data_IF_613316025847
#
_entry.id   IF_613316025847
#
_cell.length_a   1.000
_cell.length_b   1.000
_cell.length_c   1.000
_cell.angle_alpha   90.00
_cell.angle_beta   90.00
_cell.angle_gamma   90.00
#
_symmetry.space_group_name_H-M   'P 1'
#
loop_
_entity.id
_entity.type
_entity.pdbx_description
1 polymer ?
#
# COMPACT_ATOMS: atom_id res chain seq x y z
N UNK A 1 2.69 -0.78 -22.10
CA UNK A 1 1.52 -0.06 -21.78
C UNK A 1 1.77 1.41 -20.92
N UNK A 2 1.63 2.20 -21.27
CA UNK A 2 2.48 3.36 -21.10
C UNK A 2 1.29 4.26 -20.20
N UNK A 3 2.08 4.83 -18.79
CA UNK A 3 1.54 5.59 -18.14
C UNK A 3 2.27 7.07 -18.15
N UNK A 4 1.56 7.65 -18.10
CA UNK A 4 1.91 9.22 -18.19
C UNK A 4 1.97 9.66 -16.58
N UNK A 5 3.24 10.36 -16.00
CA UNK A 5 3.29 10.83 -14.73
C UNK A 5 2.99 12.10 -14.26
N UNK A 6 2.59 12.99 -13.93
CA UNK A 6 2.65 14.29 -13.76
C UNK A 6 2.50 14.60 -12.07
N UNK A 7 3.20 15.96 -12.40
CA UNK A 7 2.76 16.79 -10.68
C UNK A 7 2.17 18.13 -11.08
N UNK A 8 1.33 17.85 -10.22
CA UNK A 8 0.42 19.48 -10.27
C UNK A 8 -0.14 19.80 -8.52
N UNK A 9 -0.37 20.97 -8.22
CA UNK A 9 -0.87 21.24 -7.12
C UNK A 9 -2.30 21.40 -6.42
N UNK A 10 -2.80 19.96 -6.78
CA UNK A 10 -4.02 19.25 -6.50
C UNK A 10 -4.09 18.31 -5.86
N UNK A 11 -5.50 17.65 -5.28
CA UNK A 11 -5.34 16.13 -4.70
C UNK A 11 -4.74 15.37 -5.96
N UNK A 12 -3.99 14.24 -5.59
CA UNK A 12 -3.39 12.87 -6.33
C UNK A 12 -4.88 12.25 -6.88
N UNK A 13 -4.56 11.97 -8.42
CA UNK A 13 -5.61 11.38 -9.03
C UNK A 13 -5.27 10.49 -10.51
N UNK A 14 -6.14 9.74 -10.75
CA UNK A 14 -6.03 8.67 -11.98
C UNK A 14 -6.70 9.23 -12.54
N UNK A 15 -6.53 9.27 -14.41
CA UNK A 15 -7.15 9.36 -15.65
C UNK A 15 -6.89 8.01 -16.50
N UNK A 16 -8.16 7.65 -16.85
CA UNK A 16 -7.79 6.31 -17.90
C UNK A 16 -9.43 6.66 -18.95
N UNK A 17 -8.37 7.06 -20.50
CA UNK A 17 -9.12 7.54 -21.62
C UNK A 17 -8.81 6.19 -22.68
N UNK A 18 -9.96 5.15 -22.57
CA UNK A 18 -9.48 4.36 -23.56
C UNK A 18 -7.92 4.08 -23.29
N UNK A 19 -6.93 4.16 -24.61
CA UNK A 19 -5.89 3.80 -24.50
C UNK A 19 -4.60 4.25 -23.02
N UNK A 20 -5.36 5.63 -23.10
CA UNK A 20 -4.52 6.55 -22.45
C UNK A 20 -4.50 6.14 -20.47
N UNK A 21 -3.75 6.41 -20.02
CA UNK A 21 -3.04 6.62 -18.83
C UNK A 21 -2.42 7.56 -18.04
N UNK A 22 -2.78 8.23 -17.18
CA UNK A 22 -1.89 9.11 -16.50
C UNK A 22 -2.37 9.48 -14.45
N UNK A 23 -1.43 9.36 -14.38
CA UNK A 23 -1.16 9.62 -12.42
C UNK A 23 -0.88 10.74 -12.51
N UNK A 24 -1.31 11.92 -11.84
CA UNK A 24 -1.45 12.96 -11.63
C UNK A 24 -1.47 12.85 -9.72
N UNK A 25 0.29 13.06 -9.40
CA UNK A 25 0.39 13.24 -7.74
C UNK A 25 0.80 15.04 -7.65
N UNK A 26 0.11 14.96 -6.31
CA UNK A 26 0.04 16.26 -5.45
C UNK A 26 1.22 16.57 -5.22
N UNK A 27 1.99 17.44 -6.22
CA UNK A 27 3.36 18.27 -6.05
C UNK A 27 3.65 18.80 -4.51
N UNK A 28 2.26 19.23 -4.01
CA UNK A 28 2.81 19.96 -2.29
C UNK A 28 3.27 18.91 -1.56
N UNK A 29 2.82 17.89 -1.22
CA UNK A 29 3.44 16.96 -0.53
C UNK A 29 4.66 16.63 -0.58
N UNK A 30 5.32 16.11 0.68
CA UNK A 30 6.78 14.88 0.76
C UNK A 30 6.87 14.36 -0.09
N UNK A 31 8.18 13.79 -0.51
CA UNK A 31 8.93 13.02 -1.76
C UNK A 31 7.86 11.39 -1.19
N UNK A 32 7.91 11.08 0.11
CA UNK A 32 7.49 10.13 0.94
C UNK A 32 5.93 9.75 0.51
N UNK A 33 5.61 10.84 0.49
CA UNK A 33 3.61 11.24 0.64
C UNK A 33 3.56 10.75 -1.06
N UNK A 34 4.35 11.55 -2.15
CA UNK A 34 3.86 11.74 -3.24
C UNK A 34 4.34 9.91 -3.53
N UNK A 35 5.16 9.16 -2.99
CA UNK A 35 5.34 7.87 -3.38
C UNK A 35 4.22 7.16 -3.02
N UNK A 36 3.63 7.43 -2.22
CA UNK A 36 2.15 6.65 -1.52
C UNK A 36 0.89 6.38 -2.58
N UNK A 37 1.30 7.88 -2.58
CA UNK A 37 -0.03 8.89 -3.54
C UNK A 37 -0.19 8.00 -5.05
N UNK A 38 1.57 8.02 -5.66
CA UNK A 38 1.57 7.23 -7.09
C UNK A 38 0.99 5.72 -6.91
N UNK A 39 1.57 4.54 -5.68
CA UNK A 39 1.40 3.75 -5.69
C UNK A 39 -0.60 3.48 -5.15
N UNK A 40 -0.95 4.49 -4.34
CA UNK A 40 -2.53 4.67 -4.83
C UNK A 40 -3.14 4.70 -5.89
N UNK A 41 -2.34 5.25 -6.56
CA UNK A 41 -3.37 5.72 -7.93
C UNK A 41 -2.67 4.88 -8.71
N UNK A 42 -1.55 4.16 -9.06
CA UNK A 42 -1.15 3.02 -9.83
C UNK A 42 -1.99 1.70 -9.41
N UNK A 43 -2.65 1.60 -8.20
CA UNK A 43 -3.62 0.30 -7.70
C UNK A 43 -5.18 0.61 -9.02
N UNK A 44 -5.82 1.86 -8.82
CA UNK A 44 -6.54 2.03 -9.66
C UNK A 44 -6.70 2.10 -11.04
N UNK A 45 -5.39 2.29 -11.95
CA UNK A 45 -5.14 2.09 -13.04
C UNK A 45 -5.32 0.46 -13.08
N UNK A 46 -4.53 -0.40 -12.59
CA UNK A 46 -4.72 -1.51 -12.70
C UNK A 46 -5.50 -2.49 -12.28
N UNK A 47 -6.31 -2.23 -11.70
CA UNK A 47 -7.07 -2.85 -10.62
C UNK A 47 -8.77 -2.74 -10.38
N UNK A 48 -8.85 -1.22 -10.76
CA UNK A 48 -10.18 -0.86 -11.04
C UNK A 48 -10.95 -0.23 -11.79
N UNK A 49 -12.13 -0.47 -11.86
CA UNK A 49 -13.05 -0.20 -13.61
C UNK A 49 -14.19 1.17 -13.22
N UNK A 50 -14.79 1.44 -13.87
CA UNK A 50 -15.59 2.12 -13.92
C UNK A 50 -15.76 3.74 -13.36
N UNK A 51 -16.86 4.64 -13.35
CA UNK A 51 -16.51 5.73 -12.56
C UNK A 51 -16.76 5.92 -11.35
N UNK A 52 -16.00 6.28 -10.48
CA UNK A 52 -15.97 6.48 -9.00
C UNK A 52 -17.57 7.31 -8.73
N UNK A 53 -17.59 8.56 -9.22
CA UNK A 53 -18.92 9.00 -8.76
C UNK A 53 -20.26 8.99 -9.42
N UNK A 54 -20.01 7.62 -9.95
CA UNK A 54 -21.16 7.04 -10.24
C UNK A 54 -21.64 5.58 -9.74
N UNK A 55 -20.68 5.33 -8.99
CA UNK A 55 -20.38 4.08 -8.26
C UNK A 55 -21.24 3.82 -6.99
N UNK A 56 -22.19 3.26 -6.24
CA UNK A 56 -22.50 2.67 -5.35
C UNK A 56 -21.23 2.83 -4.16
N UNK A 57 -21.81 3.73 -2.74
CA UNK A 57 -20.64 4.18 -1.68
C UNK A 57 -19.84 3.19 -1.41
N UNK A 58 -20.24 1.83 -1.01
CA UNK A 58 -20.03 0.59 -0.70
C UNK A 58 -19.09 0.00 -1.79
N UNK A 59 -19.20 0.42 -3.12
CA UNK A 59 -18.26 -0.19 -4.13
C UNK A 59 -16.36 0.60 -4.08
N UNK A 60 -17.14 1.83 -3.84
CA UNK A 60 -15.94 3.10 -4.25
C UNK A 60 -15.25 2.49 -2.87
N UNK A 61 -16.01 3.05 -1.73
CA UNK A 61 -15.00 2.46 -0.35
C UNK A 61 -14.16 0.82 -0.36
N UNK A 62 -14.99 -0.32 -0.96
CA UNK A 62 -14.29 -1.35 -0.92
C UNK A 62 -13.13 -0.84 -2.13
N UNK A 63 -13.14 -0.14 -3.23
CA UNK A 63 -11.91 0.32 -4.12
C UNK A 63 -10.97 0.89 -3.01
N UNK A 64 -11.25 1.79 -2.47
CA UNK A 64 -10.62 2.57 -1.64
C UNK A 64 -9.57 1.87 -0.27
N UNK A 65 -10.44 0.93 0.01
CA UNK A 65 -9.86 -0.41 0.90
C UNK A 65 -8.48 -0.66 0.43
N UNK A 66 -8.77 -1.54 -1.56
CA UNK A 66 -7.92 -2.22 -2.06
C UNK A 66 -6.77 -1.85 -2.16
N UNK A 67 -7.14 -0.11 -3.06
CA UNK A 67 -5.93 0.40 -3.28
C UNK A 67 -5.11 0.48 -1.94
N UNK A 68 -5.49 1.57 -0.41
CA UNK A 68 -4.79 1.40 0.56
C UNK A 68 -3.85 -0.16 0.95
N UNK A 69 -4.33 -1.41 0.88
CA UNK A 69 -4.01 -2.20 1.06
C UNK A 69 -2.86 -2.64 -0.20
N UNK A 70 -2.92 -2.64 -1.67
CA UNK A 70 -1.63 -2.32 -2.55
C UNK A 70 -0.82 -1.41 -2.15
N UNK A 71 -1.02 0.01 -1.84
CA UNK A 71 -0.33 0.78 -1.79
C UNK A 71 0.94 0.22 -0.74
N UNK A 72 0.29 -0.94 0.29
CA UNK A 72 1.46 -0.94 1.63
C UNK A 72 2.17 -2.35 1.08
N UNK A 73 1.70 -2.76 0.40
CA UNK A 73 2.36 -4.01 -0.70
C UNK A 73 3.34 -3.67 -1.33
N UNK A 74 3.29 -2.64 -2.24
CA UNK A 74 4.03 -2.28 -3.25
C UNK A 74 4.99 -1.15 -2.72
N UNK A 75 5.15 -0.64 -1.59
CA UNK A 75 6.01 0.11 -1.28
C UNK A 75 6.90 -0.61 -0.33
N UNK A 76 6.50 -1.49 0.32
CA UNK A 76 7.12 -2.88 1.10
C UNK A 76 6.81 -4.17 0.95
N UNK A 77 7.24 -4.62 -0.19
CA UNK A 77 7.39 -5.93 -1.24
C UNK A 77 7.55 -7.07 0.45
N UNK A 78 6.73 -8.03 0.02
CA UNK A 78 6.97 -9.31 0.74
C UNK A 78 8.43 -9.68 0.86
N UNK A 79 9.24 -9.67 -0.09
CA UNK A 79 10.56 -10.63 -0.70
C UNK A 79 11.67 -9.57 -0.25
N UNK A 80 11.53 -8.40 0.61
CA UNK A 80 11.82 -7.31 0.83
C UNK A 80 12.56 -7.49 2.59
N UNK A 81 10.92 -8.10 3.13
CA UNK A 81 11.36 -8.29 4.68
C UNK A 81 12.46 -8.76 5.14
N UNK A 82 12.98 -9.53 4.24
CA UNK A 82 14.32 -10.47 5.02
C UNK A 82 15.65 -9.16 5.11
N UNK A 83 15.41 -7.83 4.68
CA UNK A 83 16.34 -6.85 4.81
C UNK A 83 15.90 -6.17 6.07
N UNK A 84 14.83 -6.77 6.73
CA UNK A 84 14.44 -6.20 8.27
C UNK A 84 14.66 -6.65 9.48
N UNK A 85 15.69 -5.45 10.00
CA UNK A 85 16.25 -6.31 11.57
C UNK A 85 15.13 -5.72 12.30
N UNK A 86 14.29 -6.69 12.55
CA UNK A 86 13.44 -7.14 13.66
C UNK A 86 13.92 -6.24 14.60
N UNK A 87 14.62 -6.59 15.31
CA UNK A 87 15.45 -6.05 17.01
C UNK A 87 15.65 -5.01 17.13
N UNK A 88 16.07 -4.27 15.75
CA UNK A 88 16.37 -2.63 15.97
C UNK A 88 15.32 -2.01 16.11
N UNK A 89 16.38 -1.04 17.52
CA UNK A 89 15.18 -0.10 18.23
C UNK A 89 14.27 1.05 17.44
N UNK A 90 14.80 1.37 16.03
CA UNK A 90 14.33 2.42 15.67
C UNK A 90 13.87 1.98 14.06
N UNK A 91 13.26 0.47 14.26
CA UNK A 91 12.97 0.01 13.04
C UNK A 91 11.88 0.90 12.31
N UNK A 92 11.17 1.36 13.26
CA UNK A 92 10.41 2.12 11.87
C UNK A 92 10.71 3.26 11.26
N UNK A 93 11.48 4.17 11.94
CA UNK A 93 12.27 5.47 11.14
C UNK A 93 13.29 4.99 9.77
N UNK A 94 14.35 3.76 10.42
CA UNK A 94 15.22 3.04 9.77
C UNK A 94 14.28 2.32 8.06
N UNK A 95 13.37 1.77 8.55
CA UNK A 95 12.59 1.11 6.99
C UNK A 95 11.70 2.33 6.70
N UNK A 96 11.64 3.05 7.11
CA UNK A 96 10.46 4.42 6.42
C UNK A 96 11.70 5.04 5.37
N UNK A 97 12.86 5.17 5.76
CA UNK A 97 13.90 5.70 5.24
C UNK A 97 14.53 4.85 4.20
N UNK A 98 14.30 3.29 4.48
CA UNK A 98 14.84 2.46 3.28
C UNK A 98 14.02 2.57 1.96
N UNK A 99 12.68 2.31 2.51
CA UNK A 99 11.42 2.09 0.99
C UNK A 99 10.71 3.03 1.16
N UNK A 100 11.35 4.19 1.41
CA UNK A 100 11.19 6.16 1.08
C UNK A 100 9.65 6.70 1.59
N UNK A 101 9.10 6.00 2.06
CA UNK A 101 7.60 6.09 2.76
C UNK A 101 7.63 6.72 4.08
N UNK A 102 5.97 7.22 4.32
CA UNK A 102 6.22 7.74 5.85
C UNK A 102 6.14 6.89 6.72
N UNK A 103 6.68 7.10 8.10
CA UNK A 103 6.40 6.54 9.29
C UNK A 103 5.38 5.76 9.51
N UNK A 104 4.14 6.31 9.30
CA UNK A 104 3.26 6.11 9.55
C UNK A 104 2.39 4.56 8.36
N UNK A 105 3.10 4.88 7.04
CA UNK A 105 2.55 3.56 5.74
C UNK A 105 3.76 2.14 6.87
N UNK A 106 4.80 2.97 7.22
CA UNK A 106 5.73 1.46 7.29
C UNK A 106 5.42 0.86 8.70
N UNK A 107 4.86 1.91 9.87
CA UNK A 107 4.15 1.34 10.99
C UNK A 107 3.40 0.21 10.72
N UNK A 108 2.33 0.68 9.76
CA UNK A 108 0.82 -0.08 9.49
C UNK A 108 1.27 -1.32 8.66
N UNK A 109 2.48 -1.72 7.65
CA UNK A 109 2.88 -2.63 7.49
C UNK A 109 3.66 -3.22 8.30
N UNK A 110 4.26 -2.85 9.09
CA UNK A 110 5.49 -3.97 9.80
C UNK A 110 4.68 -4.87 11.03
N UNK A 111 3.21 -3.63 11.25
CA UNK A 111 2.28 -4.79 12.33
C UNK A 111 1.74 -5.42 11.82
N UNK A 112 0.91 -5.16 10.12
CA UNK A 112 0.19 -6.05 9.37
C UNK A 112 1.13 -7.93 9.48
N UNK A 113 2.73 -7.26 8.99
CA UNK A 113 2.97 -8.52 9.07
C UNK A 113 2.98 -9.43 10.71
N UNK A 114 3.84 -8.61 11.52
CA UNK A 114 3.97 -9.41 13.07
C UNK A 114 2.53 -9.85 13.26
N UNK A 115 1.59 -9.43 12.65
CA UNK A 115 -0.30 -10.12 13.09
C UNK A 115 -0.38 -11.63 12.30
N UNK A 116 0.48 -11.06 11.31
CA UNK A 116 -0.21 -12.43 10.05
C UNK A 116 1.13 -13.81 11.02
N UNK A 117 2.13 -13.54 11.09
CA UNK A 117 3.38 -14.43 11.56
C UNK A 117 2.64 -14.42 12.96
N UNK A 118 2.09 -14.14 14.27
CA UNK A 118 1.37 -14.48 15.65
C UNK A 118 0.24 -15.25 15.25
N UNK A 119 -0.79 -14.58 14.16
CA UNK A 119 -1.47 -15.91 13.45
C UNK A 119 -1.07 -17.17 13.05
N UNK A 120 0.15 -17.17 12.73
CA UNK A 120 0.26 -18.06 11.93
C UNK A 120 1.12 -19.31 13.33
N UNK A 121 1.40 -18.67 14.24
CA UNK A 121 2.23 -19.15 15.10
C UNK A 121 0.36 -19.90 16.21
N UNK A 122 0.20 -19.21 16.70
CA UNK A 122 -1.16 -19.89 17.64
C UNK A 122 -2.36 -21.04 16.70
N UNK A 123 -2.30 -20.97 15.62
CA UNK A 123 -2.71 -21.77 14.34
C UNK A 123 -1.77 -22.88 14.84
N UNK A 124 -0.35 -22.91 14.42
CA UNK A 124 -0.10 -24.33 14.91
C UNK A 124 -0.30 -24.83 16.31
N UNK A 125 0.17 -23.45 17.69
CA UNK A 125 0.11 -24.95 18.95
C UNK A 125 -1.79 -25.09 18.65
N UNK A 126 -2.48 -24.93 18.32
CA UNK A 126 -3.79 -25.33 18.27
C UNK A 126 -3.75 -26.66 17.61
N UNK A 127 -3.44 -27.22 16.90
CA UNK A 127 -3.36 -28.48 15.91
C UNK A 127 -2.55 -30.00 16.89
N UNK A 128 -2.13 -29.54 18.46
CA UNK A 128 -1.14 -30.49 18.91
C UNK A 128 -2.78 -31.20 20.34
N UNK A 129 -3.39 -30.24 20.27
CA UNK A 129 -4.52 -30.95 21.15
C UNK A 129 -5.16 -31.64 20.89
N UNK A 130 -5.68 -32.25 19.53
CA UNK A 130 -6.54 -33.09 18.83
C UNK A 130 -6.45 -34.49 18.53
N UNK A 131 -4.95 -34.69 18.89
CA UNK A 131 -4.49 -36.59 18.82
C UNK A 131 -4.06 -36.95 20.91
N UNK A 132 -4.87 -37.03 21.78
CA UNK A 132 -4.67 -37.44 22.84
C UNK A 132 -5.80 -38.57 23.63
#
# INVERSE_FOLDING_TARGET
MNIFLREKPFPSTHQVFGRFRCIVVDSRLTEEEKREAFFHELCHILRHVGVQSMMPEAFRELQERDAKLFTKYAAIPYHMLELIDWNERYIIEQMAHMFKVTPKLCEERLTQIQNRILVNHSCFSNHFMCFA
#
